data_IF_199543033788
#
_entry.id   IF_199543033788
#
_cell.length_a   1.000
_cell.length_b   1.000
_cell.length_c   1.000
_cell.angle_alpha   90.00
_cell.angle_beta   90.00
_cell.angle_gamma   90.00
#
_symmetry.space_group_name_H-M   'P 1'
#
loop_
_entity.id
_entity.type
_entity.pdbx_description
1 polymer ?
#
# COMPACT_ATOMS: atom_id res chain seq x y z
N UNK A 1 10.08 11.18 22.58
CA UNK A 1 9.41 10.85 20.91
C UNK A 1 9.85 9.92 20.43
N UNK A 2 11.15 9.40 20.46
CA UNK A 2 11.60 8.49 19.73
C UNK A 2 11.23 7.15 19.56
N UNK A 3 10.60 6.81 20.71
CA UNK A 3 9.87 5.51 20.88
C UNK A 3 8.65 5.18 20.81
N UNK A 4 7.85 6.83 20.53
CA UNK A 4 6.87 6.44 19.62
C UNK A 4 6.72 6.60 18.56
N UNK A 5 7.55 7.25 17.52
CA UNK A 5 7.97 6.94 16.18
C UNK A 5 8.17 5.62 15.75
N UNK A 6 8.68 5.20 16.58
CA UNK A 6 9.05 3.62 16.45
C UNK A 6 7.56 2.77 16.51
N UNK A 7 6.93 2.58 17.30
CA UNK A 7 5.87 2.20 17.87
C UNK A 7 4.85 2.18 16.30
N UNK A 8 4.59 3.62 16.28
CA UNK A 8 4.02 4.42 15.22
C UNK A 8 4.21 3.56 14.20
N UNK A 9 5.22 3.84 13.34
CA UNK A 9 5.45 3.23 12.24
C UNK A 9 5.35 1.90 11.78
N UNK A 10 6.10 1.04 13.16
CA UNK A 10 5.60 -0.25 13.02
C UNK A 10 4.25 -0.83 12.84
N UNK A 11 3.32 -0.12 13.71
CA UNK A 11 1.88 -0.55 13.48
C UNK A 11 1.30 0.13 12.29
N UNK A 12 1.68 1.32 11.68
CA UNK A 12 1.59 1.56 10.29
C UNK A 12 1.87 0.25 9.19
N UNK A 13 3.29 -0.15 9.40
CA UNK A 13 3.36 -1.13 8.37
C UNK A 13 2.79 -2.54 8.97
N UNK A 14 2.22 -3.11 10.06
CA UNK A 14 1.11 -4.05 10.12
C UNK A 14 0.41 -3.69 9.87
N UNK A 15 -0.54 -2.67 9.90
CA UNK A 15 -1.85 -2.75 9.45
C UNK A 15 -1.68 -2.46 7.27
N UNK A 16 -0.51 -2.22 6.95
CA UNK A 16 -0.22 -2.13 5.61
C UNK A 16 -0.60 -3.61 5.56
N UNK A 17 0.61 -4.32 5.63
CA UNK A 17 0.74 -5.80 6.00
C UNK A 17 -0.72 -6.35 6.15
N UNK A 18 -1.42 -6.22 6.84
CA UNK A 18 -3.12 -7.06 7.09
C UNK A 18 -3.95 -6.50 5.54
N UNK A 19 -4.01 -5.36 5.45
CA UNK A 19 -5.03 -5.05 4.80
C UNK A 19 -4.29 -4.99 3.09
N UNK A 20 -3.01 -4.65 2.97
CA UNK A 20 -2.84 -5.11 1.18
C UNK A 20 -2.28 -6.30 0.73
N UNK A 21 -1.73 -6.99 1.46
CA UNK A 21 -0.86 -8.25 1.77
C UNK A 21 -1.64 -9.23 1.91
N UNK A 22 -2.10 -9.32 3.07
CA UNK A 22 -2.83 -10.43 3.78
C UNK A 22 -4.17 -10.75 3.58
N UNK A 23 -5.19 -9.52 3.28
CA UNK A 23 -6.26 -9.35 2.83
C UNK A 23 -6.45 -10.05 1.46
N UNK A 24 -7.20 -11.57 1.33
CA UNK A 24 -7.36 -11.59 -0.46
C UNK A 24 -8.58 -10.87 -1.16
N UNK A 25 -8.29 -10.74 -2.14
CA UNK A 25 -10.05 -10.12 -2.85
C UNK A 25 -11.06 -10.63 -2.69
N UNK A 26 -10.88 -11.93 -2.95
CA UNK A 26 -12.45 -12.95 -2.10
C UNK A 26 -13.00 -12.45 -1.49
N UNK A 27 -12.30 -12.23 -0.02
CA UNK A 27 -13.06 -11.31 1.12
C UNK A 27 -13.09 -10.38 1.51
N UNK A 28 -12.93 -8.88 0.31
CA UNK A 28 -13.42 -8.00 0.12
C UNK A 28 -14.73 -8.28 -0.79
N UNK A 29 -14.51 -9.13 -1.38
CA UNK A 29 -16.14 -8.79 -2.03
C UNK A 29 -17.15 -9.76 -1.42
N UNK A 30 -16.62 -10.41 -0.06
CA UNK A 30 -17.71 -11.09 1.13
C UNK A 30 -18.07 -10.16 1.84
N UNK A 31 -17.01 -9.45 2.58
CA UNK A 31 -17.45 -8.40 3.22
C UNK A 31 -18.84 -7.18 2.92
N UNK A 32 -18.18 -6.61 1.08
CA UNK A 32 -19.10 -5.95 0.80
C UNK A 32 -20.95 -6.48 1.01
N UNK A 33 -21.15 -7.64 1.04
CA UNK A 33 -22.62 -8.61 0.77
C UNK A 33 -23.19 -8.34 2.44
N UNK A 34 -22.39 -8.47 3.20
CA UNK A 34 -23.12 -8.75 4.43
C UNK A 34 -22.20 -8.49 5.71
N UNK A 35 -23.52 -7.46 6.39
CA UNK A 35 -23.27 -6.56 7.78
C UNK A 35 -22.22 -7.25 8.46
N UNK A 36 -22.40 -8.44 8.58
CA UNK A 36 -21.52 -9.63 9.59
C UNK A 36 -20.60 -10.65 9.02
N UNK A 37 -20.04 -10.77 8.28
CA UNK A 37 -19.62 -11.88 7.25
C UNK A 37 -18.22 -12.22 8.10
N UNK A 38 -18.22 -14.05 8.35
CA UNK A 38 -17.16 -14.47 8.88
C UNK A 38 -16.11 -13.69 8.45
N UNK A 39 -15.59 -13.10 7.17
CA UNK A 39 -14.27 -12.62 6.96
C UNK A 39 -13.72 -11.27 7.39
N UNK A 40 -15.08 -10.96 8.26
CA UNK A 40 -14.34 -9.13 9.16
C UNK A 40 -14.17 -10.12 10.18
N UNK A 41 -14.56 -11.33 11.14
CA UNK A 41 -14.00 -11.91 12.26
C UNK A 41 -11.87 -12.07 12.11
N UNK A 42 -12.14 -12.79 10.69
CA UNK A 42 -10.59 -13.13 10.46
C UNK A 42 -9.63 -12.57 9.91
N UNK A 43 -10.48 -11.11 9.35
CA UNK A 43 -9.97 -10.13 9.49
C UNK A 43 -8.86 -9.25 10.46
N UNK A 44 -10.31 -8.90 11.29
CA UNK A 44 -9.59 -8.42 13.11
C UNK A 44 -8.66 -9.73 13.78
N UNK A 45 -8.93 -10.76 13.28
CA UNK A 45 -7.86 -11.24 13.87
C UNK A 45 -6.55 -11.37 13.34
N UNK A 46 -6.18 -10.80 11.74
CA UNK A 46 -4.77 -11.17 11.25
C UNK A 46 -4.54 -9.18 11.66
N UNK A 47 -5.29 -8.54 11.75
CA UNK A 47 -5.22 -6.78 12.42
C UNK A 47 -4.23 -7.14 13.96
N UNK A 48 -4.89 -8.14 14.49
CA UNK A 48 -4.23 -8.72 16.21
C UNK A 48 -3.35 -8.62 15.81
N UNK A 49 -3.22 -10.00 15.01
CA UNK A 49 -1.52 -10.88 15.09
C UNK A 49 -0.52 -9.89 14.46
N UNK A 50 -1.46 -9.23 13.25
CA UNK A 50 0.04 -8.42 12.65
C UNK A 50 0.48 -7.10 13.57
N UNK A 51 -0.50 -6.65 14.25
CA UNK A 51 -0.55 -5.40 14.98
C UNK A 51 0.70 -5.91 16.64
N UNK A 52 0.32 -6.55 16.84
CA UNK A 52 0.79 -7.41 17.95
C UNK A 52 2.80 -8.36 17.60
N UNK A 53 2.69 -8.93 16.36
CA UNK A 53 4.09 -9.83 16.02
C UNK A 53 4.74 -8.09 16.01
N UNK A 54 4.28 -7.13 14.88
CA UNK A 54 5.19 -6.11 14.62
C UNK A 54 5.46 -5.23 15.77
N UNK A 55 4.44 -5.33 17.00
CA UNK A 55 4.82 -4.54 18.36
C UNK A 55 6.49 -4.80 18.89
N UNK A 56 7.15 -6.10 18.34
CA UNK A 56 8.00 -6.96 19.06
C UNK A 56 8.08 -6.63 20.95
N UNK A 57 6.50 -5.73 21.41
CA UNK A 57 6.74 -6.15 22.89
C UNK A 57 5.19 -6.82 22.97
N UNK A 58 5.22 -8.22 24.41
CA UNK A 58 4.46 -8.85 24.86
C UNK A 58 3.00 -8.66 25.71
N UNK A 59 3.78 -6.98 26.39
CA UNK A 59 2.96 -5.83 26.84
C UNK A 59 1.65 -5.61 26.04
N UNK A 60 1.93 -5.01 24.66
CA UNK A 60 1.44 -4.62 23.51
C UNK A 60 -0.04 -5.22 22.97
N UNK A 61 -0.15 -6.64 23.63
CA UNK A 61 -1.33 -7.13 23.47
C UNK A 61 -2.83 -6.29 23.49
N UNK A 62 -2.88 -5.36 24.48
CA UNK A 62 -4.02 -4.45 24.68
C UNK A 62 -4.20 -3.53 23.51
N UNK A 63 -2.90 -3.07 23.47
CA UNK A 63 -3.16 -1.74 21.89
C UNK A 63 -3.05 -2.11 20.42
N UNK A 64 -2.50 -3.81 20.54
CA UNK A 64 -3.17 -4.46 19.52
C UNK A 64 -4.26 -4.80 19.70
N UNK A 65 -4.97 -5.26 20.48
CA UNK A 65 -6.79 -5.94 20.52
C UNK A 65 -7.64 -4.29 20.36
N UNK A 66 -6.86 -3.42 21.13
CA UNK A 66 -7.88 -2.06 20.51
C UNK A 66 -8.19 -1.42 18.87
N UNK A 67 -6.76 -1.75 18.56
CA UNK A 67 -6.46 -1.60 17.38
C UNK A 67 -7.43 -2.72 15.72
N UNK A 68 -7.56 -3.62 16.76
CA UNK A 68 -8.24 -4.63 15.78
C UNK A 68 -9.64 -4.55 16.30
N UNK A 69 -10.20 -4.36 17.70
CA UNK A 69 -11.69 -3.81 17.52
C UNK A 69 -12.13 -2.48 16.95
N UNK A 70 -11.41 -1.25 16.85
CA UNK A 70 -11.19 -0.18 16.24
C UNK A 70 -11.80 -0.23 14.92
N UNK A 71 -10.75 -0.70 14.41
CA UNK A 71 -10.75 -1.20 13.20
C UNK A 71 -11.95 -2.20 12.58
N UNK A 72 -12.30 -3.10 13.20
CA UNK A 72 -13.50 -4.13 12.47
C UNK A 72 -14.28 -3.40 12.83
N UNK A 73 -14.73 -2.00 14.23
CA UNK A 73 -15.55 -1.42 13.82
C UNK A 73 -16.02 -0.42 12.61
N UNK A 74 -15.21 -0.11 12.00
CA UNK A 74 -14.90 0.79 11.08
C UNK A 74 -15.95 -0.25 9.77
N UNK A 75 -14.84 -1.14 9.73
CA UNK A 75 -15.33 -2.04 8.69
C UNK A 75 -16.48 -2.70 8.44
N UNK A 76 -17.61 -2.44 10.02
CA UNK A 76 -18.64 -3.21 10.38
C UNK A 76 -19.34 -1.54 9.58
N UNK A 77 -19.12 -0.26 10.37
CA UNK A 77 -19.83 0.53 10.01
C UNK A 77 -20.08 1.23 8.26
N UNK A 78 -18.77 0.62 7.62
CA UNK A 78 -18.61 0.87 6.11
C UNK A 78 -19.97 -0.02 5.35
N UNK A 79 -20.27 -1.45 5.85
CA UNK A 79 -20.85 -2.29 5.35
C UNK A 79 -22.52 -1.66 5.85
N UNK A 80 -22.53 -1.31 6.80
CA UNK A 80 -23.79 -0.57 7.47
C UNK A 80 -24.02 0.63 6.49
N UNK A 81 -23.32 1.47 6.16
CA UNK A 81 -23.80 2.32 5.26
C UNK A 81 -23.97 2.36 3.62
N UNK A 82 -23.40 1.10 3.52
CA UNK A 82 -23.92 0.68 2.02
C UNK A 82 -22.68 1.31 1.20
N UNK A 83 -21.62 2.03 1.79
CA UNK A 83 -20.88 2.89 1.06
C UNK A 83 -20.09 2.02 -0.33
N UNK A 84 -21.39 2.72 -0.95
CA UNK A 84 -21.15 2.30 -2.86
C UNK A 84 -19.47 2.28 -2.97
N UNK A 85 -18.95 1.11 -3.95
CA UNK A 85 -17.66 1.06 -4.43
C UNK A 85 -17.15 2.46 -4.72
N UNK A 86 -17.87 3.58 -3.96
CA UNK A 86 -16.73 5.06 -4.73
C UNK A 86 -15.82 4.91 -4.10
N UNK A 87 -14.75 4.75 -5.54
CA UNK A 87 -13.53 5.12 -5.14
C UNK A 87 -12.89 6.02 -4.15
N UNK A 88 -13.21 7.06 -3.90
CA UNK A 88 -13.15 8.09 -3.23
C UNK A 88 -12.96 7.36 -1.53
N UNK A 89 -13.58 6.82 -1.04
CA UNK A 89 -14.20 6.76 0.18
C UNK A 89 -12.98 5.42 0.36
N UNK A 90 -12.41 4.93 -0.36
CA UNK A 90 -11.16 4.14 -0.33
C UNK A 90 -10.05 4.98 0.31
N UNK A 91 -9.59 6.42 0.36
CA UNK A 91 -8.57 7.03 0.77
C UNK A 91 -8.72 7.42 2.22
N UNK A 92 -10.30 7.76 2.59
CA UNK A 92 -11.12 8.64 3.33
C UNK A 92 -10.97 7.10 4.95
N UNK A 93 -11.64 5.96 4.33
CA UNK A 93 -11.05 4.69 4.75
C UNK A 93 -9.79 4.40 5.52
N UNK A 94 -8.59 4.55 4.65
CA UNK A 94 -7.57 4.72 5.04
C UNK A 94 -6.91 5.57 5.94
N UNK A 95 -7.31 6.98 5.58
CA UNK A 95 -7.04 8.14 6.72
C UNK A 95 -7.75 7.58 7.68
N UNK A 96 -9.00 7.10 8.34
CA UNK A 96 -9.15 6.82 9.43
C UNK A 96 -8.76 5.65 10.30
N UNK A 97 -8.40 4.82 9.72
CA UNK A 97 -7.62 3.77 10.46
C UNK A 97 -6.32 4.01 10.66
N UNK A 98 -5.31 5.01 9.68
CA UNK A 98 -4.00 5.53 10.01
C UNK A 98 -4.55 6.84 11.62
N UNK A 99 -5.32 7.54 11.43
CA UNK A 99 -5.64 8.44 12.77
C UNK A 99 -5.71 7.51 14.22
N UNK A 100 -6.78 6.36 14.09
CA UNK A 100 -7.03 5.57 15.35
C UNK A 100 -5.93 4.91 15.43
N UNK A 101 -4.95 4.33 14.42
CA UNK A 101 -3.83 3.75 15.40
C UNK A 101 -2.96 4.94 15.90
N UNK A 102 -2.54 6.20 15.23
CA UNK A 102 -1.84 7.05 15.88
C UNK A 102 -2.52 7.28 16.87
N UNK A 103 -3.80 7.43 17.56
CA UNK A 103 -4.15 7.61 18.44
C UNK A 103 -4.10 6.33 19.45
N UNK A 104 -4.39 5.05 19.34
CA UNK A 104 -3.71 3.95 20.17
C UNK A 104 -2.65 3.91 20.79
N UNK A 105 -1.81 4.46 19.88
CA UNK A 105 -0.15 4.24 19.39
C UNK A 105 0.05 5.24 20.96
N UNK A 106 -0.47 6.54 20.95
CA UNK A 106 -0.24 7.84 21.85
C UNK A 106 -0.70 7.28 22.98
N UNK A 107 -2.23 7.10 23.45
CA UNK A 107 -2.79 6.42 24.33
C UNK A 107 -2.19 5.17 25.17
N UNK A 108 -1.52 4.32 24.00
CA UNK A 108 -1.04 2.67 24.78
C UNK A 108 0.09 3.54 25.66
N UNK A 109 0.87 4.70 24.54
CA UNK A 109 2.53 5.07 25.46
C UNK A 109 2.60 5.87 26.77
N UNK A 110 0.64 6.17 27.00
CA UNK A 110 0.59 7.15 27.76
C UNK A 110 0.09 6.37 29.14
N UNK A 111 -0.36 5.46 29.10
CA UNK A 111 -1.01 4.74 30.27
C UNK A 111 -0.17 3.51 30.60
N UNK A 112 0.82 2.89 29.33
CA UNK A 112 1.37 1.57 29.47
C UNK A 112 2.80 1.65 29.52
N UNK A 113 3.68 0.89 30.06
CA UNK A 113 5.11 1.23 29.68
C UNK A 113 5.12 -0.10 28.14
N UNK A 114 6.08 0.23 27.31
CA UNK A 114 6.41 0.16 26.42
C UNK A 114 8.22 -0.08 25.85
N UNK A 115 8.94 -0.88 25.65
CA UNK A 115 10.12 -0.95 25.26
C UNK A 115 10.30 -2.00 23.96
N UNK A 116 11.45 -2.03 23.41
CA UNK A 116 11.94 -2.94 22.29
C UNK A 116 13.04 -3.26 22.65
N UNK A 117 13.24 -4.69 22.43
CA UNK A 117 13.82 -6.01 22.96
C UNK A 117 15.17 -5.71 21.97
N UNK A 118 15.57 -5.06 20.96
CA UNK A 118 16.77 -4.03 20.77
C UNK A 118 16.53 -3.36 19.85
N UNK A 119 18.11 -2.61 20.01
CA UNK A 119 18.31 -1.08 19.40
C UNK A 119 17.98 -1.31 18.26
N UNK A 120 16.97 -0.15 17.68
CA UNK A 120 16.84 0.19 15.99
C UNK A 120 17.16 1.30 15.93
N UNK A 121 17.25 2.12 15.09
CA UNK A 121 17.60 3.40 14.78
C UNK A 121 15.83 3.61 14.22
N UNK A 122 14.98 4.47 14.14
CA UNK A 122 13.80 5.17 14.09
C UNK A 122 13.68 4.83 11.83
N UNK A 123 14.98 5.65 11.34
CA UNK A 123 15.47 5.70 10.44
C UNK A 123 15.63 4.31 9.33
N UNK A 124 15.49 3.16 10.16
CA UNK A 124 16.20 1.99 9.81
C UNK A 124 14.49 1.08 9.59
N UNK A 125 13.79 1.32 10.54
CA UNK A 125 11.93 0.89 11.00
C UNK A 125 11.91 1.48 9.42
N UNK A 126 11.55 3.11 9.16
CA UNK A 126 10.58 3.54 8.40
C UNK A 126 11.52 3.46 6.76
N UNK A 127 12.49 3.11 6.38
CA UNK A 127 13.41 2.43 5.53
C UNK A 127 12.68 0.74 5.31
N UNK A 128 12.52 -0.24 5.70
CA UNK A 128 11.68 -1.47 5.77
C UNK A 128 10.37 -1.09 5.39
N UNK A 129 9.68 -0.18 6.09
CA UNK A 129 8.24 -0.04 6.15
C UNK A 129 8.13 0.77 4.66
N UNK A 130 8.81 1.80 4.23
CA UNK A 130 8.98 2.36 2.75
C UNK A 130 9.11 1.44 1.64
N UNK A 131 9.93 0.71 2.05
CA UNK A 131 10.44 -0.86 1.05
C UNK A 131 8.81 -1.38 0.80
N UNK A 132 8.51 -2.15 1.99
CA UNK A 132 7.03 -2.83 2.02
C UNK A 132 5.68 -2.18 1.53
N UNK A 133 5.68 -0.32 1.50
CA UNK A 133 4.85 0.19 0.77
C UNK A 133 5.10 0.38 -0.63
N UNK A 134 6.55 0.30 -1.45
CA UNK A 134 6.51 -0.18 -2.66
C UNK A 134 6.57 -1.41 -3.34
N UNK A 135 6.04 -2.11 -2.24
CA UNK A 135 5.46 -3.82 -3.21
C UNK A 135 4.08 -3.46 -3.46
N UNK A 136 3.22 -4.19 -3.10
CA UNK A 136 1.54 -4.10 -3.48
C UNK A 136 0.60 -3.41 -3.34
N UNK A 137 1.31 -2.37 -2.25
CA UNK A 137 0.35 -1.39 -1.72
C UNK A 137 0.23 -0.68 -2.07
N UNK A 138 1.40 0.52 -3.12
CA UNK A 138 1.96 1.11 -4.13
C UNK A 138 1.19 0.64 -5.07
N UNK A 139 0.84 -0.10 -5.87
CA UNK A 139 -0.07 -0.77 -6.98
C UNK A 139 -1.65 -0.56 -6.61
N UNK A 140 -1.77 -0.97 -5.31
CA UNK A 140 -3.11 -0.74 -5.33
C UNK A 140 -3.69 0.47 -5.13
N UNK A 141 -2.68 1.52 -4.28
CA UNK A 141 -3.13 3.20 -3.73
C UNK A 141 -2.91 3.88 -5.98
N UNK A 142 -1.67 3.11 -6.56
CA UNK A 142 -1.88 4.02 -7.85
C UNK A 142 -3.33 3.65 -8.35
N UNK A 143 -3.92 2.24 -8.37
CA UNK A 143 -4.59 1.79 -9.14
C UNK A 143 -6.36 2.39 -8.54
N UNK A 144 -6.52 2.69 -7.73
CA UNK A 144 -7.45 3.59 -7.00
C UNK A 144 -7.12 5.18 -7.36
N UNK A 145 -6.37 5.46 -7.51
CA UNK A 145 -6.08 7.28 -7.65
C UNK A 145 -6.25 7.33 -9.15
N UNK A 146 -6.05 6.20 -10.12
CA UNK A 146 -5.90 6.16 -11.57
C UNK A 146 -7.57 6.17 -11.74
N UNK A 147 -7.93 5.42 -10.76
CA UNK A 147 -10.05 5.21 -10.57
C UNK A 147 -10.58 6.52 -10.25
N UNK A 148 -10.31 6.80 -9.26
CA UNK A 148 -10.36 8.32 -8.75
C UNK A 148 -10.84 9.48 -10.08
N UNK A 149 -9.31 10.04 -10.45
CA UNK A 149 -9.53 10.48 -11.73
C UNK A 149 -9.95 9.84 -12.80
N UNK A 150 -10.69 8.84 -13.58
CA UNK A 150 -11.30 8.34 -13.88
C UNK A 150 -10.86 7.56 -15.23
N UNK A 151 -9.43 7.78 -15.15
CA UNK A 151 -8.57 7.78 -16.12
C UNK A 151 -8.23 6.31 -16.36
N UNK A 152 -9.09 5.18 -17.13
CA UNK A 152 -9.27 3.74 -17.01
C UNK A 152 -8.25 3.20 -18.34
N UNK A 153 -8.11 1.99 -17.68
CA UNK A 153 -7.04 1.30 -18.29
C UNK A 153 -7.71 0.90 -20.15
N UNK A 154 -6.95 0.95 -20.99
CA UNK A 154 -7.41 1.04 -22.61
C UNK A 154 -8.18 -0.58 -22.31
N UNK A 155 -9.77 -0.26 -22.96
CA UNK A 155 -10.58 -1.64 -23.09
C UNK A 155 -9.89 -2.13 -24.06
N UNK A 156 -9.47 -2.98 -24.28
CA UNK A 156 -8.90 -4.21 -25.63
C UNK A 156 -11.09 -3.96 -25.79
N UNK A 157 -11.25 -3.11 -26.87
CA UNK A 157 -12.46 -3.44 -27.94
C UNK A 157 -11.97 -4.43 -28.50
N UNK A 158 -13.36 -5.20 -28.50
CA UNK A 158 -13.23 -6.94 -29.24
C UNK A 158 -13.16 -6.77 -30.31
N UNK A 159 -12.05 -6.94 -30.98
CA UNK A 159 -11.07 -7.07 -32.14
C UNK A 159 -11.56 -8.19 -32.20
N UNK A 160 -12.81 -8.89 -33.28
CA UNK A 160 -12.67 -10.20 -33.64
C UNK A 160 -11.33 -10.65 -33.95
N UNK A 161 -10.48 -11.31 -33.36
CA UNK A 161 -9.51 -12.11 -33.48
C UNK A 161 -9.55 -12.88 -34.58
N UNK A 162 -8.55 -12.28 -35.68
CA UNK A 162 -7.67 -12.97 -36.61
C UNK A 162 -6.66 -14.02 -36.16
N UNK A 163 -7.06 -14.95 -36.47
CA UNK A 163 -6.06 -16.16 -35.82
C UNK A 163 -4.18 -16.03 -35.89
N UNK A 164 -4.23 -14.75 -36.87
CA UNK A 164 -2.71 -13.92 -36.96
C UNK A 164 -2.19 -12.99 -35.42
N UNK A 165 -3.31 -12.51 -35.06
CA UNK A 165 -3.34 -11.80 -33.59
C UNK A 165 -2.41 -13.06 -32.70
N UNK A 166 -3.34 -14.01 -32.61
CA UNK A 166 -3.18 -14.72 -31.12
C UNK A 166 -1.64 -15.22 -30.80
N UNK A 167 -0.76 -15.22 -31.89
CA UNK A 167 0.63 -15.52 -31.85
C UNK A 167 1.55 -14.51 -30.76
N UNK A 168 1.01 -13.42 -31.20
CA UNK A 168 1.87 -12.62 -30.45
C UNK A 168 1.36 -11.94 -29.06
N UNK A 169 0.19 -11.45 -28.63
CA UNK A 169 -0.73 -11.74 -27.12
C UNK A 169 -0.29 -12.67 -26.60
N UNK A 170 0.01 -14.25 -26.94
CA UNK A 170 0.60 -15.18 -26.03
C UNK A 170 1.61 -15.22 -25.61
N UNK A 171 2.40 -13.85 -25.79
CA UNK A 171 4.00 -13.25 -25.32
C UNK A 171 4.25 -12.91 -24.58
N UNK A 172 3.27 -12.45 -23.85
CA UNK A 172 3.32 -11.41 -22.35
C UNK A 172 3.21 -11.97 -21.23
N UNK A 173 4.33 -12.26 -20.27
CA UNK A 173 3.79 -12.63 -19.29
C UNK A 173 2.71 -12.37 -18.30
N UNK A 174 1.89 -12.89 -17.97
CA UNK A 174 0.99 -12.30 -17.18
C UNK A 174 1.62 -12.19 -15.61
N UNK A 175 1.25 -10.70 -15.22
CA UNK A 175 1.53 -10.06 -14.23
C UNK A 175 3.10 -9.30 -14.28
N UNK A 176 3.55 -9.48 -15.45
CA UNK A 176 4.92 -8.59 -15.78
C UNK A 176 4.85 -6.96 -15.39
N UNK A 177 3.23 -6.53 -15.68
CA UNK A 177 3.60 -5.44 -15.64
C UNK A 177 3.50 -4.42 -13.82
N UNK A 178 2.90 -5.81 -13.26
CA UNK A 178 3.16 -5.36 -11.65
C UNK A 178 4.77 -5.43 -11.51
N UNK A 179 5.46 -6.59 -11.60
CA UNK A 179 6.81 -6.64 -11.53
C UNK A 179 7.49 -5.76 -12.04
N UNK A 180 7.66 -5.24 -13.17
CA UNK A 180 8.31 -4.16 -13.62
C UNK A 180 7.95 -2.85 -12.44
N UNK A 181 6.42 -2.60 -12.26
CA UNK A 181 6.34 -1.65 -11.40
C UNK A 181 7.51 -1.43 -9.86
N UNK A 182 7.19 -2.56 -9.43
CA UNK A 182 8.06 -3.01 -8.24
C UNK A 182 9.32 -2.92 -8.15
N UNK A 183 10.03 -2.90 -9.21
CA UNK A 183 10.85 -3.21 -9.51
C UNK A 183 11.92 -2.30 -9.74
N UNK A 184 10.78 -0.92 -10.42
CA UNK A 184 11.19 0.52 -10.89
C UNK A 184 11.18 1.23 -9.60
N UNK A 185 10.23 0.97 -8.52
CA UNK A 185 10.13 1.66 -7.41
C UNK A 185 11.37 1.44 -6.20
N UNK A 186 11.70 0.16 -6.19
CA UNK A 186 12.92 -0.33 -5.09
C UNK A 186 13.91 0.36 -5.78
N UNK A 187 13.94 0.20 -6.87
CA UNK A 187 15.55 1.04 -7.92
C UNK A 187 15.10 2.49 -7.36
N UNK A 188 14.03 2.93 -8.02
CA UNK A 188 14.23 4.62 -7.41
C UNK A 188 14.37 5.05 -5.87
N UNK A 189 13.92 3.96 -5.17
CA UNK A 189 13.73 4.39 -3.77
C UNK A 189 15.36 4.01 -3.28
N UNK A 190 15.88 3.19 -3.43
CA UNK A 190 17.70 3.17 -3.54
C UNK A 190 18.74 4.08 -4.26
N UNK A 191 18.38 4.39 -5.42
CA UNK A 191 19.05 5.51 -5.44
C UNK A 191 18.72 6.72 -5.22
N UNK A 192 17.35 7.35 -4.62
CA UNK A 192 17.25 8.44 -3.87
C UNK A 192 18.17 7.81 -2.27
N UNK A 193 17.87 7.42 -2.09
CA UNK A 193 18.16 7.10 -0.18
C UNK A 193 20.06 7.43 -0.67
N UNK A 194 20.67 7.08 -1.69
CA UNK A 194 22.01 7.21 -2.32
C UNK A 194 22.65 8.56 -2.60
N UNK A 195 21.11 9.20 -2.94
CA UNK A 195 21.71 10.67 -3.62
C UNK A 195 22.25 10.56 -5.04
N UNK A 196 20.94 9.74 -5.45
CA UNK A 196 21.60 9.39 -6.90
C UNK A 196 20.74 10.07 -7.57
N UNK A 197 20.02 11.42 -7.96
CA UNK A 197 18.75 11.83 -8.28
C UNK A 197 19.37 11.75 -9.76
N UNK A 198 20.32 12.50 -10.43
CA UNK A 198 20.39 11.94 -11.73
C UNK A 198 20.34 10.96 -12.47
N UNK A 199 20.55 9.78 -11.91
CA UNK A 199 19.96 8.44 -12.29
C UNK A 199 18.59 8.44 -12.87
N UNK A 200 17.97 8.65 -11.58
CA UNK A 200 16.47 8.58 -11.45
C UNK A 200 15.88 9.11 -12.47
N UNK A 201 15.99 10.20 -12.50
CA UNK A 201 16.38 11.37 -14.07
C UNK A 201 16.20 10.86 -15.14
N UNK A 202 17.41 10.03 -15.45
CA UNK A 202 17.67 9.40 -16.42
C UNK A 202 16.53 8.33 -17.05
N UNK A 203 16.18 7.55 -15.64
CA UNK A 203 15.70 6.04 -16.13
C UNK A 203 14.04 6.29 -16.19
N UNK A 204 13.31 7.52 -15.55
CA UNK A 204 12.24 8.30 -16.19
C UNK A 204 12.35 8.83 -17.34
N UNK A 205 13.38 9.48 -17.94
CA UNK A 205 13.28 9.90 -19.52
C UNK A 205 13.64 8.91 -20.19
N UNK A 206 14.19 7.75 -20.12
CA UNK A 206 14.45 6.81 -20.92
C UNK A 206 12.79 6.17 -21.19
N UNK A 207 12.51 5.88 -20.33
CA UNK A 207 11.11 5.43 -20.16
C UNK A 207 9.89 5.81 -21.10
N UNK A 208 9.88 7.45 -20.46
CA UNK A 208 8.93 8.35 -21.27
C UNK A 208 9.28 8.14 -22.64
N UNK A 209 10.45 8.21 -23.25
CA UNK A 209 10.41 8.27 -24.52
C UNK A 209 10.65 6.59 -25.37
N UNK A 210 10.87 5.84 -24.42
CA UNK A 210 10.60 4.59 -25.32
C UNK A 210 8.90 4.43 -25.36
N UNK A 211 8.08 4.98 -24.41
CA UNK A 211 6.65 4.63 -24.86
C UNK A 211 5.92 5.20 -25.82
N UNK A 212 6.65 6.45 -26.34
CA UNK A 212 6.14 7.26 -26.64
C UNK A 212 6.02 7.01 -28.62
N UNK A 213 5.92 5.72 -28.58
CA UNK A 213 6.52 4.48 -29.69
C UNK A 213 5.03 4.09 -30.25
N UNK A 214 4.05 3.90 -29.04
CA UNK A 214 2.75 3.52 -29.02
C UNK A 214 1.66 4.26 -28.55
N UNK A 215 1.32 5.51 -29.46
CA UNK A 215 0.25 6.55 -28.60
C UNK A 215 -1.13 6.15 -28.13
N UNK A 216 -1.97 5.05 -28.40
CA UNK A 216 -3.13 4.58 -27.83
C UNK A 216 -3.27 4.12 -26.35
N UNK A 217 -1.95 3.74 -25.76
CA UNK A 217 -2.01 2.74 -24.84
C UNK A 217 -0.91 4.45 -23.84
N UNK A 218 -0.83 4.99 -23.77
CA UNK A 218 0.39 5.63 -23.42
C UNK A 218 -0.21 6.55 -22.42
N UNK A 219 -1.64 7.16 -21.99
CA UNK A 219 -1.73 8.58 -21.05
C UNK A 219 -1.93 7.34 -19.71
N UNK A 220 -2.46 6.05 -19.48
CA UNK A 220 -2.85 5.49 -18.02
C UNK A 220 -1.33 5.16 -18.18
N UNK A 221 -0.49 4.55 -18.74
CA UNK A 221 0.69 4.06 -18.63
C UNK A 221 1.52 4.79 -18.14
N UNK A 222 1.60 5.98 -18.62
CA UNK A 222 2.69 7.36 -18.34
C UNK A 222 2.81 7.23 -17.15
N UNK A 223 0.96 8.03 -16.74
CA UNK A 223 0.53 8.59 -15.42
C UNK A 223 0.91 7.66 -14.58
N UNK A 224 0.72 5.95 -14.34
CA UNK A 224 0.84 5.51 -13.73
C UNK A 224 2.25 5.03 -13.35
N UNK A 225 3.29 5.63 -14.44
CA UNK A 225 4.43 5.00 -14.42
C UNK A 225 4.72 6.58 -13.34
N UNK A 226 4.65 7.99 -13.56
CA UNK A 226 4.91 9.44 -12.89
C UNK A 226 4.49 8.72 -11.35
N UNK A 227 3.03 8.10 -11.40
CA UNK A 227 2.98 8.03 -9.83
C UNK A 227 3.77 7.25 -9.34
N UNK A 228 3.90 6.21 -9.84
CA UNK A 228 5.21 5.11 -9.24
C UNK A 228 6.55 5.65 -9.05
N UNK A 229 6.84 6.77 -10.31
CA UNK A 229 7.92 7.01 -9.13
C UNK A 229 8.26 8.27 -8.80
N UNK A 230 7.28 8.52 -8.24
CA UNK A 230 6.63 9.65 -6.86
C UNK A 230 6.41 9.41 -5.76
N UNK A 231 5.55 8.25 -5.63
CA UNK A 231 5.76 7.22 -4.25
C UNK A 231 7.38 6.96 -3.65
N UNK A 232 7.71 6.29 -4.70
CA UNK A 232 9.28 5.70 -4.39
C UNK A 232 9.91 7.27 -3.77
N UNK A 233 10.10 8.27 -4.75
CA UNK A 233 10.83 9.45 -4.37
C UNK A 233 10.22 10.36 -2.80
N UNK A 234 9.52 10.13 -2.59
CA UNK A 234 8.39 10.87 -1.55
C UNK A 234 8.79 10.09 -0.51
N UNK A 235 8.70 8.67 -0.18
CA UNK A 235 9.34 8.16 0.54
C UNK A 235 10.59 7.80 0.86
N UNK A 236 11.58 7.72 0.02
CA UNK A 236 12.69 7.86 0.21
C UNK A 236 13.35 9.19 0.91
N UNK A 237 12.88 10.21 0.51
CA UNK A 237 13.07 11.65 0.84
C UNK A 237 12.63 11.35 2.45
N UNK A 238 11.63 10.79 2.18
CA UNK A 238 11.38 10.76 4.32
C UNK A 238 11.50 10.35 4.69
N UNK A 239 12.46 9.03 4.34
CA UNK A 239 12.94 8.43 5.27
C UNK A 239 14.81 9.06 5.62
N UNK A 240 15.31 9.93 4.03
CA UNK A 240 16.46 10.53 4.59
C UNK A 240 16.34 11.49 5.46
N UNK A 241 15.30 12.18 5.40
CA UNK A 241 15.00 13.37 6.37
C UNK A 241 15.07 12.93 8.30
N UNK A 242 15.09 11.48 8.14
CA UNK A 242 14.86 11.11 9.70
C UNK A 242 16.11 11.16 10.03
N UNK A 243 16.77 11.70 11.01
CA UNK A 243 17.74 12.17 12.29
C UNK A 243 17.90 11.28 13.12
#
# INVERSE_FOLDING_TARGET
MTLFYKLLILQFTAHILADFMLQGRNWIDHKEKKLFARQHVWHALIIFITAYVLSFYPGFWKGALAIAVLHLGIDMLKSLFKVKKDKNYFFLDQFIHLIIIGLVTALYLEYFEYSLPFEVEVKTIAAISAVVLCLKPSNIIIKNLLDVFHIDAPREKGVRKNAVDEEEESKSLPNAGKLIGITERLLAFVLVLSGQYGVVGLIIAAKSILRFRNMKQSEYVLVGSLLSFAIAIFLALGVSEIH
#
